data_IF_526532614518
#
_entry.id   IF_526532614518
#
_cell.length_a   1.000
_cell.length_b   1.000
_cell.length_c   1.000
_cell.angle_alpha   90.00
_cell.angle_beta   90.00
_cell.angle_gamma   90.00
#
_symmetry.space_group_name_H-M   'P 1'
#
loop_
_entity.id
_entity.type
_entity.pdbx_description
1 polymer ?
#
# COMPACT_ATOMS: atom_id res chain seq x y z
N UNK A 1 -6.65 -16.53 17.23
CA UNK A 1 -7.35 -16.64 15.84
C UNK A 1 -6.51 -15.69 14.71
N UNK A 2 -6.00 -16.55 13.85
CA UNK A 2 -5.43 -15.99 12.70
C UNK A 2 -5.89 -15.00 12.18
N UNK A 3 -5.27 -13.92 11.90
CA UNK A 3 -5.87 -12.78 10.65
C UNK A 3 -6.02 -13.69 9.11
N UNK A 4 -7.11 -13.27 8.60
CA UNK A 4 -6.73 -13.83 7.20
C UNK A 4 -5.68 -13.72 6.17
N UNK A 5 -5.17 -14.40 5.96
CA UNK A 5 -4.47 -14.42 4.53
C UNK A 5 -3.87 -13.34 4.02
N UNK A 6 -5.02 -12.67 3.62
CA UNK A 6 -5.17 -11.65 2.92
C UNK A 6 -4.46 -9.68 4.18
N UNK A 7 -5.34 -9.84 5.04
CA UNK A 7 -4.69 -9.03 5.84
C UNK A 7 -2.94 -9.05 6.12
N UNK A 8 -2.60 -9.99 6.58
CA UNK A 8 -1.38 -10.89 7.04
C UNK A 8 -0.51 -10.02 6.02
N UNK A 9 -0.88 -10.48 4.69
CA UNK A 9 0.05 -10.04 3.46
C UNK A 9 -0.15 -8.51 3.40
N UNK A 10 -1.56 -7.74 3.70
CA UNK A 10 -1.97 -6.43 4.02
C UNK A 10 -0.55 -5.52 4.95
N UNK A 11 -0.39 -6.36 6.14
CA UNK A 11 0.15 -6.07 7.15
C UNK A 11 1.54 -6.12 6.72
N UNK A 12 2.00 -6.92 6.02
CA UNK A 12 3.67 -7.34 5.71
C UNK A 12 4.19 -6.11 4.68
N UNK A 13 3.33 -5.35 3.38
CA UNK A 13 3.32 -4.48 2.67
C UNK A 13 4.02 -3.32 3.39
N UNK A 14 2.66 -3.17 4.30
CA UNK A 14 2.41 -2.18 5.31
C UNK A 14 3.72 -1.66 5.86
N UNK A 15 3.91 -2.75 7.00
CA UNK A 15 5.45 -3.18 7.36
C UNK A 15 7.00 -3.01 6.64
N UNK A 16 6.65 -3.35 5.51
CA UNK A 16 7.93 -3.30 4.40
C UNK A 16 7.97 -1.50 3.83
N UNK A 17 6.89 -0.79 4.04
CA UNK A 17 6.79 0.83 3.20
C UNK A 17 7.38 1.72 4.77
N UNK A 18 6.90 1.01 5.64
CA UNK A 18 7.26 1.74 6.96
C UNK A 18 8.36 1.53 7.43
N UNK A 19 8.99 0.39 7.01
CA UNK A 19 10.47 0.43 7.23
C UNK A 19 11.43 1.26 6.19
N UNK A 20 10.72 1.46 5.01
CA UNK A 20 11.44 2.11 4.37
C UNK A 20 12.16 1.17 3.11
N UNK A 21 11.57 -0.45 2.91
CA UNK A 21 11.92 -0.97 2.06
C UNK A 21 11.74 -0.80 0.62
N UNK A 22 10.29 0.00 0.24
CA UNK A 22 9.79 0.76 -0.58
C UNK A 22 9.44 2.14 -0.14
N UNK A 23 10.10 3.24 -1.00
CA UNK A 23 9.66 4.43 -0.62
C UNK A 23 9.03 5.54 -1.52
N UNK A 24 8.26 6.41 -0.74
CA UNK A 24 7.17 6.63 -1.59
C UNK A 24 7.62 7.18 -2.81
N UNK A 25 6.83 6.54 -4.12
CA UNK A 25 7.30 6.46 -5.95
C UNK A 25 7.56 5.59 -5.95
N UNK A 26 8.16 4.54 -5.48
CA UNK A 26 8.77 3.46 -5.58
C UNK A 26 7.54 2.34 -6.58
N UNK A 27 7.64 1.74 -7.45
CA UNK A 27 6.85 0.70 -7.58
C UNK A 27 7.22 -0.46 -6.92
N UNK A 28 5.78 -0.87 -6.57
CA UNK A 28 6.15 -2.23 -5.73
C UNK A 28 5.92 -3.24 -7.24
N UNK A 29 6.50 -4.77 -7.08
CA UNK A 29 6.74 -5.79 -7.53
C UNK A 29 5.09 -6.34 -8.16
N UNK A 30 5.34 -6.65 -9.08
CA UNK A 30 3.90 -6.94 -9.50
C UNK A 30 3.26 -8.11 -8.86
N UNK A 31 1.56 -7.74 -8.96
CA UNK A 31 0.90 -8.60 -8.11
C UNK A 31 1.32 -10.23 -8.53
N UNK A 32 1.75 -10.34 -9.68
CA UNK A 32 2.23 -11.99 -10.05
C UNK A 32 3.50 -12.57 -9.48
N UNK A 33 4.12 -11.56 -8.94
CA UNK A 33 5.53 -11.57 -8.47
C UNK A 33 5.18 -12.08 -7.40
N UNK A 34 4.39 -11.50 -6.40
CA UNK A 34 4.12 -10.65 -5.12
C UNK A 34 3.00 -12.06 -4.58
N UNK A 35 2.65 -12.41 -5.49
CA UNK A 35 1.90 -13.42 -4.81
C UNK A 35 2.51 -14.98 -5.01
N UNK A 36 3.38 -15.05 -5.85
CA UNK A 36 4.58 -16.02 -5.91
C UNK A 36 5.12 -16.00 -4.35
N UNK A 37 5.44 -14.86 -4.53
CA UNK A 37 6.77 -14.08 -2.83
C UNK A 37 5.54 -14.82 -1.77
N UNK A 38 4.58 -14.62 -1.69
CA UNK A 38 3.58 -14.73 -0.43
C UNK A 38 3.10 -16.22 -0.36
N UNK A 39 3.53 -16.70 -1.56
CA UNK A 39 2.65 -18.24 -1.78
C UNK A 39 1.32 -17.85 -1.20
N UNK A 40 0.82 -17.12 -1.91
CA UNK A 40 -0.67 -16.77 -2.36
C UNK A 40 -1.37 -16.46 -3.76
N UNK A 41 -2.26 -17.20 -4.29
CA UNK A 41 -3.51 -16.65 -4.89
C UNK A 41 -3.16 -15.47 -5.74
N UNK A 42 -3.30 -15.06 -6.94
CA UNK A 42 -3.35 -13.52 -7.23
C UNK A 42 -4.70 -12.99 -6.30
N UNK A 43 -5.13 -13.60 -6.55
CA UNK A 43 -6.55 -13.08 -5.95
C UNK A 43 -6.87 -12.42 -4.29
N UNK A 44 -5.52 -13.49 -3.22
CA UNK A 44 -5.78 -13.06 -2.39
C UNK A 44 -4.64 -11.84 -2.37
N UNK A 45 -3.66 -12.03 -3.12
CA UNK A 45 -2.66 -10.34 -2.95
C UNK A 45 -3.17 -9.81 -3.70
N UNK A 46 -4.03 -9.43 -4.63
CA UNK A 46 -4.62 -8.40 -5.08
C UNK A 46 -5.78 -8.03 -4.01
N UNK A 47 -6.18 -8.47 -3.06
CA UNK A 47 -7.24 -8.46 -2.50
C UNK A 47 -6.72 -7.50 -1.41
N UNK A 48 -5.14 -7.62 -0.57
CA UNK A 48 -4.54 -7.05 0.20
C UNK A 48 -4.01 -5.73 -0.85
N UNK A 49 -3.73 -6.10 -1.77
CA UNK A 49 -3.28 -4.87 -2.44
C UNK A 49 -4.11 -3.48 -2.89
N UNK A 50 -5.82 -3.82 -2.78
CA UNK A 50 -6.77 -2.93 -3.22
C UNK A 50 -6.93 -2.37 -1.84
N UNK A 51 -6.88 -3.12 -0.50
CA UNK A 51 -6.90 -2.29 0.82
C UNK A 51 -5.98 -1.70 0.89
N UNK A 52 -4.48 -2.14 0.40
CA UNK A 52 -3.60 -0.60 0.59
C UNK A 52 -4.23 0.44 -0.19
N UNK A 53 -4.52 0.67 -1.35
CA UNK A 53 -4.79 1.25 -2.07
C UNK A 53 -5.57 2.22 -1.83
N UNK A 54 -7.06 1.49 -0.87
CA UNK A 54 -8.17 2.43 -0.48
C UNK A 54 -7.79 2.80 0.96
N UNK A 55 -6.44 2.81 1.39
CA UNK A 55 -6.15 3.19 2.41
C UNK A 55 -5.27 4.45 2.24
N UNK A 56 -4.65 4.59 0.83
CA UNK A 56 -4.20 5.61 1.03
C UNK A 56 -2.70 5.78 0.89
N UNK A 57 -2.04 4.38 1.14
CA UNK A 57 -0.87 4.06 1.08
C UNK A 57 -0.11 3.28 -0.31
N UNK A 58 -0.90 2.71 -1.23
CA UNK A 58 -0.53 2.61 -2.65
C UNK A 58 -1.68 3.30 -3.23
N UNK A 59 -1.05 3.73 -4.88
CA UNK A 59 -1.80 3.87 -5.56
C UNK A 59 -1.63 2.77 -7.21
N UNK A 60 -2.26 2.76 -7.66
CA UNK A 60 -2.87 1.92 -8.95
C UNK A 60 -2.31 2.87 -10.19
N UNK A 61 -1.78 2.39 -11.08
CA UNK A 61 -1.13 3.51 -12.46
C UNK A 61 -1.66 2.20 -13.10
N UNK A 62 -2.93 3.28 -13.88
CA UNK A 62 -3.31 1.83 -15.23
C UNK A 62 -2.01 1.75 -16.32
N UNK A 63 -2.18 0.25 -16.76
CA UNK A 63 -1.21 -0.28 -17.59
C UNK A 63 0.46 -0.29 -16.80
N UNK A 64 1.02 0.32 -15.54
CA UNK A 64 1.82 0.22 -14.42
C UNK A 64 1.97 -0.52 -13.77
N UNK A 65 0.89 -0.90 -12.99
CA UNK A 65 0.72 -1.32 -11.29
C UNK A 65 0.75 -0.72 -10.25
N UNK A 66 1.27 -1.24 -9.36
CA UNK A 66 1.14 -0.28 -8.26
C UNK A 66 2.24 0.23 -7.54
N UNK A 67 2.26 1.74 -7.14
CA UNK A 67 3.51 2.67 -6.40
C UNK A 67 2.97 2.69 -5.33
N UNK A 68 3.87 3.02 -4.14
CA UNK A 68 4.03 3.58 -3.27
C UNK A 68 3.39 5.14 -2.73
N UNK A 69 2.38 5.40 -2.70
CA UNK A 69 2.10 6.64 -2.66
C UNK A 69 2.23 7.57 -1.84
N UNK A 70 2.55 8.62 -2.11
CA UNK A 70 3.53 10.03 -1.48
C UNK A 70 2.67 10.11 -0.76
N UNK A 71 3.44 10.11 0.88
CA UNK A 71 2.03 10.49 2.15
C UNK A 71 2.39 12.01 2.51
N UNK A 72 2.76 13.00 1.74
CA UNK A 72 2.62 14.04 2.46
C UNK A 72 1.12 14.35 2.17
N UNK A 73 0.23 14.14 1.56
CA UNK A 73 -1.02 13.82 1.47
C UNK A 73 -1.37 13.84 2.92
N UNK A 74 -1.57 13.05 3.87
CA UNK A 74 -1.53 12.86 4.72
C UNK A 74 -1.04 14.05 6.00
N UNK A 75 0.13 14.60 5.76
CA UNK A 75 0.57 15.50 6.79
C UNK A 75 -0.08 16.75 6.03
N UNK A 76 -0.39 17.34 4.86
CA UNK A 76 -1.31 18.28 4.07
C UNK A 76 -2.55 17.99 5.26
N UNK A 77 -3.36 17.27 5.46
CA UNK A 77 -4.62 17.18 5.82
C UNK A 77 -4.27 18.23 7.28
N UNK A 78 -3.36 17.72 7.95
CA UNK A 78 -2.85 18.27 9.34
C UNK A 78 -2.72 19.32 9.44
N UNK A 79 -2.45 20.08 8.08
CA UNK A 79 -1.63 21.34 7.86
C UNK A 79 -2.50 22.10 7.42
N UNK A 80 -3.60 21.59 6.82
CA UNK A 80 -4.49 22.31 6.45
C UNK A 80 -5.39 22.30 7.78
N UNK A 81 -5.59 21.54 8.36
CA UNK A 81 -6.57 21.89 9.17
C UNK A 81 -5.88 23.32 9.86
N UNK A 82 -4.98 23.36 9.90
CA UNK A 82 -4.09 24.55 10.74
C UNK A 82 -4.72 25.27 9.92
N UNK A 83 -3.89 25.53 8.35
CA UNK A 83 -4.49 26.36 7.61
C UNK A 83 -5.45 27.19 8.17
N UNK A 84 -7.01 25.94 7.63
CA UNK A 84 -7.98 26.90 7.76
C UNK A 84 -8.50 27.59 8.68
N UNK A 85 -7.87 27.80 9.78
CA UNK A 85 -8.20 28.43 10.63
C UNK A 85 -7.78 29.31 10.53
N UNK A 86 -7.18 29.68 10.10
CA UNK A 86 -6.70 31.32 9.53
C UNK A 86 -7.03 32.07 8.84
#
# INVERSE_FOLDING_TARGET
MAAPVYIQIHDEIHEAIEAGRWVPGDKIPAERELAEQFGVSRMTLRQAVMMLVDEGILERRVGSGAYVAERKVQEQLNGVTSFTEM
#
